data_IF_787271855080
#
_entry.id   IF_787271855080
#
_cell.length_a   1.000
_cell.length_b   1.000
_cell.length_c   1.000
_cell.angle_alpha   90.00
_cell.angle_beta   90.00
_cell.angle_gamma   90.00
#
_symmetry.space_group_name_H-M   'P 1'
#
loop_
_entity.id
_entity.type
_entity.pdbx_description
1 polymer ?
#
# COMPACT_ATOMS: atom_id res chain seq x y z
N UNK A 1 -57.78 43.46 -8.45
CA UNK A 1 -56.04 42.84 -8.41
C UNK A 1 -56.32 42.50 -9.88
N UNK A 2 -55.31 42.65 -10.46
CA UNK A 2 -54.98 42.04 -12.18
C UNK A 2 -54.39 40.84 -12.05
N UNK A 3 -54.92 39.68 -12.85
CA UNK A 3 -54.15 38.38 -12.68
C UNK A 3 -52.84 38.44 -13.70
N UNK A 4 -52.06 38.34 -13.08
CA UNK A 4 -50.63 38.15 -13.70
C UNK A 4 -50.98 36.70 -13.93
N UNK A 5 -50.81 36.47 -15.48
CA UNK A 5 -50.98 35.29 -16.35
C UNK A 5 -49.63 34.95 -16.17
N UNK A 6 -48.98 33.77 -15.96
CA UNK A 6 -47.87 32.87 -15.89
C UNK A 6 -47.96 32.35 -17.27
N UNK A 7 -47.35 32.69 -17.98
CA UNK A 7 -47.05 32.36 -19.21
C UNK A 7 -46.16 30.67 -19.20
N UNK A 8 -46.08 30.45 -19.50
CA UNK A 8 -45.47 28.29 -19.29
C UNK A 8 -43.98 29.14 -19.69
N UNK A 9 -42.89 28.95 -18.96
CA UNK A 9 -41.80 29.33 -19.78
C UNK A 9 -40.98 27.92 -20.28
N UNK A 10 -41.31 27.19 -21.05
CA UNK A 10 -41.33 26.09 -21.83
C UNK A 10 -42.47 25.91 -23.02
N UNK A 11 -42.14 26.87 -23.77
CA UNK A 11 -42.15 27.17 -25.26
C UNK A 11 -42.55 25.06 -25.75
N UNK A 12 -43.70 25.02 -26.55
CA UNK A 12 -43.75 23.65 -27.14
C UNK A 12 -42.70 23.26 -27.66
N UNK A 13 -41.70 24.25 -28.76
CA UNK A 13 -41.07 23.87 -29.43
C UNK A 13 -39.82 23.68 -28.94
N UNK A 14 -39.33 23.87 -27.39
CA UNK A 14 -38.54 23.60 -26.67
C UNK A 14 -38.67 21.89 -26.19
N UNK A 15 -39.78 21.72 -26.25
CA UNK A 15 -40.05 20.10 -25.63
C UNK A 15 -39.94 19.09 -26.92
N UNK A 16 -40.31 19.28 -28.33
CA UNK A 16 -40.12 18.75 -29.20
C UNK A 16 -38.90 18.50 -29.73
N UNK A 17 -37.47 19.87 -29.36
CA UNK A 17 -36.36 20.09 -30.06
C UNK A 17 -35.28 19.19 -28.91
N UNK A 18 -36.23 19.04 -27.30
CA UNK A 18 -35.42 17.73 -26.38
C UNK A 18 -36.13 16.60 -26.80
N UNK A 19 -37.00 16.09 -27.26
CA UNK A 19 -37.52 14.76 -27.37
C UNK A 19 -36.35 14.38 -28.97
N UNK A 20 -35.90 15.44 -29.94
CA UNK A 20 -35.46 15.32 -31.19
C UNK A 20 -34.04 14.61 -30.71
N UNK A 21 -33.42 15.83 -29.05
CA UNK A 21 -32.38 15.37 -28.86
C UNK A 21 -31.52 14.14 -27.66
N UNK A 22 -32.81 13.31 -28.53
CA UNK A 22 -32.93 11.60 -27.68
C UNK A 22 -31.46 11.11 -28.26
N UNK A 23 -30.42 11.73 -28.18
CA UNK A 23 -28.68 11.56 -28.71
C UNK A 23 -28.54 10.10 -29.31
N UNK A 24 -28.51 10.29 -30.74
CA UNK A 24 -28.00 8.22 -30.88
C UNK A 24 -26.73 8.33 -30.63
N UNK A 25 -25.79 9.38 -30.55
CA UNK A 25 -23.90 9.80 -29.95
C UNK A 25 -23.96 9.49 -28.53
N UNK A 26 -24.81 9.15 -27.67
CA UNK A 26 -24.49 8.50 -26.48
C UNK A 26 -23.98 7.19 -26.94
N UNK A 27 -23.31 6.45 -26.56
CA UNK A 27 -23.66 5.08 -26.73
C UNK A 27 -24.04 4.36 -25.33
N UNK A 28 -24.92 4.20 -25.34
CA UNK A 28 -25.78 3.02 -24.15
C UNK A 28 -24.61 2.52 -23.84
N UNK A 29 -24.20 2.65 -22.12
CA UNK A 29 -23.63 2.35 -21.90
C UNK A 29 -23.61 0.60 -21.57
N UNK A 30 -22.53 0.17 -22.70
CA UNK A 30 -22.71 -1.49 -22.72
C UNK A 30 -22.66 -2.28 -21.54
N UNK A 31 -23.77 -2.36 -20.64
CA UNK A 31 -23.18 -3.01 -19.43
C UNK A 31 -22.50 -4.59 -19.35
N UNK A 32 -21.61 -4.65 -20.40
CA UNK A 32 -21.25 -5.94 -21.03
C UNK A 32 -19.72 -6.17 -19.95
N UNK A 33 -19.54 -4.90 -19.88
CA UNK A 33 -18.14 -4.72 -19.44
C UNK A 33 -18.22 -4.26 -17.86
N UNK A 34 -18.84 -4.90 -17.18
CA UNK A 34 -18.95 -4.81 -16.08
C UNK A 34 -17.34 -5.39 -15.13
N UNK A 35 -16.08 -4.98 -15.34
CA UNK A 35 -15.01 -4.45 -14.80
C UNK A 35 -15.48 -3.00 -13.97
N UNK A 36 -14.90 -2.93 -13.11
CA UNK A 36 -15.47 -1.98 -12.32
C UNK A 36 -14.97 -0.58 -12.40
N UNK A 37 -15.15 0.49 -12.30
CA UNK A 37 -14.42 1.60 -12.95
C UNK A 37 -13.19 1.62 -12.34
N UNK A 38 -12.86 1.26 -11.13
CA UNK A 38 -11.31 0.72 -10.28
C UNK A 38 -10.74 -0.04 -11.22
N UNK A 39 -11.52 -0.79 -11.75
CA UNK A 39 -10.59 -2.07 -12.65
C UNK A 39 -9.61 -0.72 -13.64
N UNK A 40 -10.57 -0.31 -14.54
CA UNK A 40 -9.84 0.64 -15.87
C UNK A 40 -9.17 1.88 -15.46
N UNK A 41 -9.78 2.61 -14.19
CA UNK A 41 -8.35 3.22 -13.50
C UNK A 41 -7.35 2.29 -12.97
N UNK A 42 -6.48 1.94 -13.55
CA UNK A 42 -5.25 1.59 -13.37
C UNK A 42 -4.94 2.61 -11.89
N UNK A 43 -4.77 2.39 -11.04
CA UNK A 43 -4.45 3.70 -10.13
C UNK A 43 -3.22 3.16 -9.64
N UNK A 44 -2.15 4.37 -10.80
CA UNK A 44 -0.67 4.06 -10.21
C UNK A 44 -0.60 4.93 -9.26
N UNK A 45 0.42 3.59 -8.32
CA UNK A 45 0.77 4.35 -6.57
C UNK A 45 0.96 5.53 -6.66
N UNK A 46 0.50 6.12 -6.16
CA UNK A 46 1.64 7.12 -5.66
C UNK A 46 2.79 7.32 -4.92
N UNK A 47 4.15 8.47 -5.78
CA UNK A 47 5.01 8.67 -5.10
C UNK A 47 5.16 8.04 -3.69
N UNK A 48 4.33 9.06 -2.85
CA UNK A 48 4.15 8.15 -1.53
C UNK A 48 4.12 6.76 -1.63
N UNK A 49 3.15 6.04 -1.57
CA UNK A 49 2.71 4.79 -1.86
C UNK A 49 4.24 3.77 -1.91
N UNK A 50 4.86 4.41 -3.19
CA UNK A 50 5.99 3.81 -4.03
C UNK A 50 6.95 3.57 -2.92
N UNK A 51 7.47 4.94 -2.14
CA UNK A 51 8.40 5.11 -0.96
C UNK A 51 7.97 4.07 0.42
N UNK A 52 7.10 4.39 0.82
CA UNK A 52 6.11 3.71 1.61
C UNK A 52 6.77 1.82 1.63
N UNK A 53 6.06 1.58 0.46
CA UNK A 53 6.40 0.39 0.63
C UNK A 53 7.79 0.07 0.26
N UNK A 54 8.67 0.17 -0.22
CA UNK A 54 10.23 0.15 -0.22
C UNK A 54 11.00 0.59 1.04
N UNK A 55 9.76 1.31 2.07
CA UNK A 55 10.63 1.53 3.21
C UNK A 55 10.70 0.46 4.19
N UNK A 56 8.90 -0.11 3.82
CA UNK A 56 8.86 -0.92 4.64
C UNK A 56 9.78 -2.46 4.54
N UNK A 57 9.69 -2.64 3.14
CA UNK A 57 10.62 -3.90 2.23
C UNK A 57 11.90 -3.64 3.08
N UNK A 58 12.65 -2.43 2.86
CA UNK A 58 14.41 -2.36 3.69
C UNK A 58 14.34 -2.57 5.29
N UNK A 59 13.07 -2.22 6.07
CA UNK A 59 12.75 -1.89 7.26
C UNK A 59 12.74 -3.63 7.90
N UNK A 60 12.10 -4.70 7.37
CA UNK A 60 11.85 -5.97 6.97
C UNK A 60 13.35 -6.67 7.17
N UNK A 61 13.94 -6.45 6.34
CA UNK A 61 15.60 -6.79 5.70
C UNK A 61 16.42 -6.62 6.89
N UNK A 62 16.34 -5.18 7.51
CA UNK A 62 17.25 -4.43 8.47
C UNK A 62 16.79 -5.36 9.67
N UNK A 63 15.52 -5.92 9.95
CA UNK A 63 14.86 -6.13 11.49
C UNK A 63 15.60 -7.93 11.38
N UNK A 64 15.76 -9.09 10.07
CA UNK A 64 15.91 -9.82 10.07
C UNK A 64 17.63 -10.11 10.12
N UNK A 65 18.78 -8.59 9.77
CA UNK A 65 19.91 -8.51 9.62
C UNK A 65 20.51 -8.42 11.20
N UNK A 66 19.02 -7.50 11.80
CA UNK A 66 19.65 -7.21 13.43
C UNK A 66 19.50 -8.47 14.38
N UNK A 67 18.65 -9.64 13.99
CA UNK A 67 18.50 -10.73 14.73
C UNK A 67 19.23 -11.85 14.58
N UNK A 68 20.34 -11.91 13.04
CA UNK A 68 21.43 -12.50 12.89
C UNK A 68 22.19 -12.34 13.79
N UNK A 69 22.60 -10.68 14.20
CA UNK A 69 23.83 -9.99 14.12
C UNK A 69 23.33 -10.87 15.96
N UNK A 70 22.68 -10.12 16.37
CA UNK A 70 22.23 -10.60 18.11
C UNK A 70 22.35 -12.57 18.42
N UNK A 71 21.97 -13.02 16.98
CA UNK A 71 22.37 -14.69 17.26
C UNK A 71 24.09 -14.80 17.35
N UNK A 72 24.46 -13.80 16.52
CA UNK A 72 26.13 -14.70 16.29
C UNK A 72 26.28 -13.75 17.70
N UNK A 73 26.25 -12.90 18.17
CA UNK A 73 26.07 -12.26 19.16
C UNK A 73 26.69 -13.20 20.38
N UNK A 74 25.55 -14.03 20.82
CA UNK A 74 24.98 -14.87 21.58
C UNK A 74 26.30 -15.85 21.55
N UNK A 75 26.40 -16.37 20.17
CA UNK A 75 27.08 -17.43 20.08
C UNK A 75 28.68 -17.22 20.34
N UNK A 76 29.22 -15.83 19.94
CA UNK A 76 30.33 -15.37 20.85
C UNK A 76 30.67 -15.50 22.01
N UNK A 77 29.57 -14.67 22.50
CA UNK A 77 29.85 -14.88 23.84
C UNK A 77 29.88 -15.83 24.53
N UNK A 78 28.94 -16.95 24.16
CA UNK A 78 29.64 -18.65 24.91
C UNK A 78 30.85 -19.00 24.44
N UNK A 79 31.53 -18.92 23.32
CA UNK A 79 32.71 -19.18 23.27
C UNK A 79 33.65 -18.98 23.70
N UNK A 80 33.33 -17.20 24.01
CA UNK A 80 34.55 -16.31 24.96
C UNK A 80 34.44 -17.08 26.19
N UNK A 81 32.97 -17.47 26.78
CA UNK A 81 33.01 -18.13 28.27
C UNK A 81 33.90 -19.62 28.25
N UNK A 82 33.74 -20.44 27.26
CA UNK A 82 34.61 -21.51 27.08
C UNK A 82 36.09 -21.31 27.07
N UNK A 83 36.55 -20.43 26.19
CA UNK A 83 37.55 -20.18 26.34
C UNK A 83 38.67 -20.12 27.85
N UNK A 84 37.81 -18.83 28.60
CA UNK A 84 38.06 -18.90 29.70
C UNK A 84 37.97 -20.04 30.69
N UNK A 85 36.85 -20.50 30.49
CA UNK A 85 37.22 -21.58 31.10
C UNK A 85 38.00 -22.71 31.27
N UNK A 86 38.29 -23.08 29.85
CA UNK A 86 39.70 -24.01 29.44
C UNK A 86 40.99 -23.20 30.06
N UNK A 87 41.08 -21.40 29.70
CA UNK A 87 41.96 -21.01 30.21
C UNK A 87 42.59 -21.27 32.25
N UNK A 88 41.69 -21.09 32.96
CA UNK A 88 41.39 -21.24 34.31
C UNK A 88 41.92 -22.90 34.72
N UNK A 89 41.26 -23.40 34.02
CA UNK A 89 41.70 -25.11 34.19
C UNK A 89 42.94 -25.11 33.78
N UNK A 90 43.94 -25.18 32.90
CA UNK A 90 44.96 -24.89 32.51
C UNK A 90 46.18 -24.00 33.40
N UNK A 91 45.68 -23.05 33.87
CA UNK A 91 46.63 -22.40 35.06
C UNK A 91 46.20 -23.44 36.14
N UNK A 92 45.04 -23.59 36.81
CA UNK A 92 45.07 -24.33 37.61
C UNK A 92 46.36 -25.93 37.89
N UNK A 93 46.24 -26.13 36.78
CA UNK A 93 47.04 -27.27 36.22
C UNK A 93 48.48 -27.38 36.29
N UNK A 94 48.80 -26.60 35.67
CA UNK A 94 50.45 -25.47 36.01
C UNK A 94 50.44 -25.34 37.51
N UNK A 95 50.17 -25.31 37.89
CA UNK A 95 50.00 -24.66 39.71
C UNK A 95 50.03 -25.87 40.35
N UNK A 96 49.82 -27.18 40.06
CA UNK A 96 50.07 -28.46 41.25
C UNK A 96 50.68 -29.52 40.23
N UNK A 97 51.75 -29.04 39.92
CA UNK A 97 52.96 -29.47 39.29
C UNK A 97 54.32 -28.98 39.88
#
# INVERSE_FOLDING_TARGET
>A
MKRLAVTPMMTPEYNEWWIKRINDNIPKLSQGNSHSIEEHLWVVPSELEIIRQDFERRNAEFEKKVEQMEEEKMKLRLDMDVQKLEAKKLRKGKNKA
#
